data_IF_577765874991
#
_entry.id   IF_577765874991
#
_cell.length_a   1.000
_cell.length_b   1.000
_cell.length_c   1.000
_cell.angle_alpha   90.00
_cell.angle_beta   90.00
_cell.angle_gamma   90.00
#
_symmetry.space_group_name_H-M   'P 1'
#
loop_
_entity.id
_entity.type
_entity.pdbx_description
1 polymer ?
#
# COMPACT_ATOMS: atom_id res chain seq x y z
N UNK A 1 33.56 -10.78 -95.65
CA UNK A 1 32.95 -9.44 -95.33
C UNK A 1 32.34 -10.12 -93.98
N UNK A 2 32.80 -9.84 -92.11
CA UNK A 2 32.24 -10.31 -91.40
C UNK A 2 32.77 -9.10 -90.52
N UNK A 3 32.06 -7.74 -89.92
CA UNK A 3 31.92 -6.98 -89.37
C UNK A 3 32.68 -6.70 -87.90
N UNK A 4 33.72 -5.98 -87.13
CA UNK A 4 34.15 -6.36 -85.91
C UNK A 4 32.77 -5.65 -85.15
N UNK A 5 32.70 -5.92 -84.21
CA UNK A 5 31.81 -5.02 -83.03
C UNK A 5 32.69 -4.76 -82.08
N UNK A 6 33.44 -4.06 -81.33
CA UNK A 6 33.36 -3.24 -80.28
C UNK A 6 32.42 -3.09 -79.62
N UNK A 7 32.65 -3.84 -78.32
CA UNK A 7 32.15 -3.70 -77.23
C UNK A 7 32.87 -2.98 -75.94
N UNK A 8 31.97 -1.99 -75.55
CA UNK A 8 32.74 -1.14 -74.24
C UNK A 8 32.69 -1.72 -73.00
N UNK A 9 33.97 -1.61 -72.48
CA UNK A 9 34.38 -2.16 -71.01
C UNK A 9 33.69 -1.08 -70.44
N UNK A 10 32.41 -1.19 -69.46
CA UNK A 10 32.31 -0.25 -68.25
C UNK A 10 32.60 -0.87 -66.88
N UNK A 11 33.67 -0.09 -66.24
CA UNK A 11 34.28 -0.05 -64.88
C UNK A 11 33.74 0.65 -63.82
N UNK A 12 32.64 -1.04 -63.12
CA UNK A 12 32.13 -1.05 -62.02
C UNK A 12 32.99 -0.27 -60.87
N UNK A 13 33.17 1.04 -60.53
CA UNK A 13 33.33 0.99 -59.23
C UNK A 13 33.12 0.86 -57.75
N UNK A 14 33.28 -0.29 -57.44
CA UNK A 14 33.09 -0.66 -56.08
C UNK A 14 32.83 0.67 -54.81
N UNK A 15 31.85 0.78 -54.29
CA UNK A 15 31.93 1.73 -53.13
C UNK A 15 31.73 0.66 -52.28
N UNK A 16 32.67 0.41 -51.34
CA UNK A 16 32.89 0.04 -50.25
C UNK A 16 32.22 0.91 -48.78
N UNK A 17 31.26 0.71 -48.66
CA UNK A 17 30.36 1.66 -47.24
C UNK A 17 30.55 0.63 -46.44
N UNK A 18 31.41 1.39 -45.63
CA UNK A 18 32.15 1.35 -44.28
C UNK A 18 30.74 1.26 -43.10
N UNK A 19 30.11 0.35 -42.90
CA UNK A 19 29.10 0.10 -42.19
C UNK A 19 29.46 0.52 -40.78
N UNK A 20 29.65 1.68 -40.09
CA UNK A 20 29.62 2.32 -38.72
C UNK A 20 28.65 1.17 -38.10
N UNK A 21 28.81 0.36 -37.34
CA UNK A 21 27.79 -0.51 -36.83
C UNK A 21 27.71 0.65 -35.33
N UNK A 22 26.85 1.43 -35.00
CA UNK A 22 26.78 1.88 -33.87
C UNK A 22 26.28 0.73 -32.91
N UNK A 23 26.85 0.15 -32.13
CA UNK A 23 27.22 -0.51 -30.77
C UNK A 23 26.32 0.31 -29.71
N UNK A 24 24.93 -0.20 -30.18
CA UNK A 24 23.79 0.61 -28.83
C UNK A 24 24.45 -0.37 -27.86
N UNK A 25 25.43 -0.05 -26.48
CA UNK A 25 26.03 -0.30 -25.54
C UNK A 25 24.64 -0.27 -24.56
N UNK A 26 23.74 -1.15 -24.57
CA UNK A 26 22.95 -1.27 -23.56
C UNK A 26 23.46 -1.00 -22.16
N UNK A 27 22.97 0.12 -21.62
CA UNK A 27 23.36 0.24 -20.07
C UNK A 27 22.39 -0.28 -19.47
N UNK A 28 23.86 -1.55 -18.92
CA UNK A 28 22.90 -2.73 -17.97
C UNK A 28 22.58 -2.05 -17.02
N UNK A 29 21.63 -1.45 -16.82
CA UNK A 29 20.92 -0.55 -15.59
C UNK A 29 21.64 -2.00 -14.45
N UNK A 30 22.62 -1.27 -13.58
CA UNK A 30 22.44 -1.85 -12.42
C UNK A 30 21.89 -1.71 -11.61
N UNK A 31 20.76 -3.70 -11.23
CA UNK A 31 19.68 -3.42 -10.06
C UNK A 31 20.38 -2.91 -8.93
N UNK A 32 19.68 -1.52 -8.72
CA UNK A 32 19.88 -1.41 -6.86
C UNK A 32 20.12 -2.51 -5.96
N UNK A 33 21.46 -1.96 -5.42
CA UNK A 33 21.62 -3.02 -4.09
C UNK A 33 20.67 -2.86 -3.17
N UNK A 34 20.04 -4.26 -2.26
CA UNK A 34 19.03 -4.67 -1.44
C UNK A 34 19.48 -3.89 -0.11
N UNK A 35 18.55 -3.17 -0.27
CA UNK A 35 18.31 -2.47 1.64
C UNK A 35 19.02 -2.99 2.52
N UNK A 36 20.07 -2.70 3.20
CA UNK A 36 20.77 -3.45 4.09
C UNK A 36 19.84 -3.60 5.27
N UNK A 37 19.76 -4.06 6.48
CA UNK A 37 18.97 -4.58 7.27
C UNK A 37 18.91 -3.88 8.38
N UNK A 38 18.47 -2.59 8.65
CA UNK A 38 18.68 -2.20 9.83
C UNK A 38 17.70 -0.80 9.19
N UNK A 39 17.13 -0.17 10.61
CA UNK A 39 16.04 1.26 10.16
C UNK A 39 17.11 2.25 9.57
N UNK A 40 18.62 2.45 9.74
CA UNK A 40 18.86 3.73 9.74
C UNK A 40 19.14 3.40 7.58
N UNK A 41 19.34 2.35 7.65
CA UNK A 41 19.27 2.52 5.84
C UNK A 41 18.02 1.80 5.25
N UNK A 42 17.03 1.81 5.78
CA UNK A 42 15.57 1.81 5.12
C UNK A 42 15.04 2.86 5.29
N UNK A 43 15.33 4.37 6.21
CA UNK A 43 15.26 5.32 6.17
C UNK A 43 15.79 5.99 5.39
N UNK A 44 17.25 6.20 5.10
CA UNK A 44 17.82 6.84 4.09
C UNK A 44 17.31 6.10 3.20
N UNK A 45 17.10 5.03 2.50
CA UNK A 45 16.55 4.65 1.27
C UNK A 45 15.06 5.28 0.74
N UNK A 46 13.91 5.34 2.15
CA UNK A 46 13.07 6.36 1.54
C UNK A 46 13.52 7.89 1.26
N UNK A 47 13.98 8.47 1.82
CA UNK A 47 14.73 9.53 1.33
C UNK A 47 14.96 9.99 0.33
N UNK A 48 16.24 8.81 0.02
CA UNK A 48 16.97 8.99 -1.23
C UNK A 48 16.12 8.72 -2.65
N UNK A 49 14.79 7.85 -2.30
CA UNK A 49 14.25 7.60 -3.35
C UNK A 49 13.06 8.68 -3.66
N UNK A 50 12.53 9.59 -2.42
CA UNK A 50 11.43 10.49 -2.58
C UNK A 50 12.11 11.76 -2.97
N UNK A 51 13.73 11.94 -2.86
CA UNK A 51 14.47 12.95 -3.12
C UNK A 51 14.92 13.12 -4.91
N UNK A 52 14.75 11.92 -5.16
CA UNK A 52 15.13 11.33 -6.66
C UNK A 52 13.47 11.28 -7.81
N UNK A 53 12.47 11.74 -6.87
CA UNK A 53 11.19 11.78 -7.72
C UNK A 53 10.64 10.37 -7.62
N UNK A 54 10.95 9.41 -6.92
CA UNK A 54 10.36 8.39 -6.92
C UNK A 54 11.04 6.99 -7.10
N UNK A 55 11.22 6.31 -7.27
CA UNK A 55 12.00 4.61 -7.42
C UNK A 55 11.61 3.62 -7.10
N UNK A 56 12.33 2.22 -7.16
CA UNK A 56 11.86 1.39 -6.42
C UNK A 56 13.12 0.80 -5.58
N UNK A 57 12.86 0.54 -3.93
CA UNK A 57 13.72 0.38 -2.69
C UNK A 57 13.40 -1.42 -2.98
N UNK A 58 14.57 -2.17 -3.51
CA UNK A 58 14.57 -3.52 -2.98
C UNK A 58 15.27 -3.90 -1.33
N UNK A 59 14.21 -4.59 -1.10
CA UNK A 59 14.38 -5.20 0.57
C UNK A 59 15.41 -6.65 0.84
N UNK A 60 16.17 -6.47 1.32
CA UNK A 60 17.16 -7.67 1.48
C UNK A 60 16.18 -8.75 1.86
N UNK A 61 15.87 -9.99 1.17
CA UNK A 61 15.02 -10.81 1.53
C UNK A 61 14.94 -11.18 3.08
N UNK A 62 13.60 -11.71 3.28
CA UNK A 62 13.47 -11.95 4.71
C UNK A 62 13.95 -11.57 6.12
N UNK A 63 14.36 -9.80 5.71
CA UNK A 63 15.13 -8.74 6.63
C UNK A 63 13.50 -8.31 7.60
N UNK A 64 13.75 -8.55 8.66
CA UNK A 64 12.37 -7.54 9.80
C UNK A 64 13.61 -6.38 9.95
N UNK A 65 13.03 -5.20 9.42
CA UNK A 65 13.15 -4.21 9.11
C UNK A 65 12.38 -3.41 10.96
N UNK A 66 13.53 -3.06 11.92
CA UNK A 66 12.62 -2.76 13.14
C UNK A 66 12.72 -1.69 13.40
N UNK A 67 11.89 -0.69 13.43
CA UNK A 67 11.50 1.17 13.71
C UNK A 67 11.64 1.30 14.84
N UNK A 68 13.04 1.96 15.87
CA UNK A 68 13.07 2.65 17.24
C UNK A 68 12.34 3.70 17.22
N UNK A 69 12.67 4.49 16.33
CA UNK A 69 11.97 5.99 16.57
C UNK A 69 11.53 6.45 15.34
N UNK A 70 10.40 7.77 15.51
CA UNK A 70 9.71 8.35 14.36
C UNK A 70 11.08 8.83 13.63
N UNK A 71 10.88 9.33 12.01
CA UNK A 71 11.39 9.84 10.58
C UNK A 71 10.62 10.55 10.51
N UNK A 72 9.37 10.69 10.42
CA UNK A 72 8.48 11.86 10.00
C UNK A 72 7.25 12.63 10.56
N UNK A 73 7.37 13.42 10.64
CA UNK A 73 5.99 14.21 11.45
C UNK A 73 5.26 15.72 10.38
N UNK A 74 4.07 15.74 9.94
CA UNK A 74 3.56 16.85 9.22
C UNK A 74 3.01 17.39 9.71
N UNK A 75 2.60 17.79 10.99
CA UNK A 75 2.12 18.30 11.89
C UNK A 75 1.03 18.07 11.99
N UNK A 76 0.41 17.32 11.56
CA UNK A 76 -1.21 17.44 11.59
C UNK A 76 -1.81 15.86 11.94
N UNK A 77 -0.69 14.63 11.48
CA UNK A 77 -1.48 13.63 12.20
C UNK A 77 -0.52 12.60 12.39
N UNK A 78 0.41 13.34 13.46
CA UNK A 78 1.48 12.62 14.60
C UNK A 78 2.92 12.26 13.48
N UNK A 79 3.31 11.32 14.22
CA UNK A 79 4.44 10.98 14.40
C UNK A 79 4.88 9.58 13.18
N UNK A 80 5.33 9.21 12.31
CA UNK A 80 5.49 8.49 11.57
C UNK A 80 7.07 8.01 11.80
N UNK A 81 7.09 6.43 11.76
CA UNK A 81 8.61 5.23 11.97
C UNK A 81 8.93 5.43 10.51
N UNK A 82 8.61 6.00 9.33
CA UNK A 82 9.52 6.07 8.00
C UNK A 82 9.46 7.88 7.79
N UNK A 83 10.02 8.17 6.86
CA UNK A 83 9.82 9.49 6.20
C UNK A 83 8.37 9.22 5.55
N UNK A 84 7.45 10.33 5.38
CA UNK A 84 6.31 10.57 4.76
C UNK A 84 6.82 10.53 2.83
N UNK A 85 5.84 9.55 3.06
CA UNK A 85 5.70 8.94 1.03
C UNK A 85 5.26 10.49 0.03
N UNK A 86 6.65 10.99 -0.47
CA UNK A 86 6.02 12.09 -0.99
C UNK A 86 5.74 12.11 -2.81
N UNK A 87 6.64 10.87 -3.22
CA UNK A 87 6.91 10.35 -4.68
C UNK A 87 5.95 9.31 -4.67
N UNK A 88 6.14 8.39 -6.30
CA UNK A 88 6.38 7.21 -6.31
C UNK A 88 7.27 6.00 -5.76
N UNK A 89 6.88 5.47 -4.66
CA UNK A 89 7.69 4.68 -4.04
C UNK A 89 7.21 3.23 -4.21
N UNK A 90 8.38 2.04 -4.39
CA UNK A 90 8.02 0.61 -4.88
C UNK A 90 9.09 0.03 -3.33
N UNK A 91 8.27 -0.95 -2.81
CA UNK A 91 8.89 -1.32 -1.35
C UNK A 91 8.86 -3.23 -2.47
N UNK A 92 9.76 -3.71 -3.24
CA UNK A 92 10.35 -5.14 -3.44
C UNK A 92 10.58 -5.67 -2.44
N UNK A 93 9.79 -6.31 -1.55
CA UNK A 93 10.04 -7.62 -0.78
C UNK A 93 9.88 -8.93 -1.02
N UNK A 94 10.46 -9.62 -0.13
CA UNK A 94 10.50 -10.68 -0.14
C UNK A 94 10.45 -11.80 1.22
N UNK A 95 9.33 -11.62 1.68
CA UNK A 95 8.93 -12.56 3.25
C UNK A 95 9.46 -11.09 4.45
N UNK A 96 9.58 -9.79 4.32
CA UNK A 96 10.10 -8.68 4.81
C UNK A 96 8.77 -7.66 5.68
N UNK A 97 9.44 -8.00 7.03
CA UNK A 97 8.31 -7.12 7.95
C UNK A 97 9.16 -5.68 8.15
N UNK A 98 8.85 -4.80 8.05
CA UNK A 98 8.81 -3.31 8.76
C UNK A 98 7.85 -3.29 10.02
N UNK A 99 8.41 -3.44 11.09
CA UNK A 99 7.41 -3.14 12.32
C UNK A 99 8.12 -2.18 13.29
N UNK A 100 7.28 -1.31 14.21
CA UNK A 100 7.48 -0.65 14.95
C UNK A 100 8.18 -1.49 16.41
N UNK A 101 9.52 -1.45 17.15
CA UNK A 101 9.95 -2.28 17.83
C UNK A 101 8.89 -2.00 19.84
N UNK A 102 8.68 -3.13 20.03
CA UNK A 102 8.16 -2.84 21.24
C UNK A 102 8.58 -2.19 22.35
N UNK A 103 7.93 -1.48 23.48
CA UNK A 103 8.17 -0.28 24.16
C UNK A 103 9.49 0.89 23.30
N UNK A 104 9.43 0.92 22.27
CA UNK A 104 9.25 2.13 21.66
C UNK A 104 8.35 3.43 21.69
N UNK A 105 8.70 4.77 21.34
CA UNK A 105 7.15 5.54 21.57
C UNK A 105 6.49 5.30 20.10
N UNK A 106 5.68 6.25 20.70
CA UNK A 106 4.09 5.34 19.55
C UNK A 106 4.38 6.17 18.31
N UNK A 107 4.84 6.17 17.50
CA UNK A 107 4.60 6.41 15.78
C UNK A 107 3.74 5.07 14.80
N UNK A 108 3.00 5.75 14.23
CA UNK A 108 2.56 5.16 12.70
C UNK A 108 3.40 4.53 12.13
N UNK A 109 3.42 3.49 11.14
CA UNK A 109 4.56 2.66 10.46
C UNK A 109 4.89 3.63 9.26
N UNK A 110 4.09 3.81 8.71
CA UNK A 110 4.48 4.85 7.22
C UNK A 110 3.06 6.23 7.08
N UNK A 111 3.15 7.27 6.63
CA UNK A 111 2.23 8.40 5.69
C UNK A 111 2.38 7.86 4.42
N UNK A 112 1.49 7.82 3.54
CA UNK A 112 1.57 8.37 1.87
C UNK A 112 0.69 9.99 2.09
N UNK A 113 1.46 10.72 2.13
CA UNK A 113 1.01 12.19 1.67
C UNK A 113 0.34 12.31 0.60
N UNK A 114 -0.15 13.99 0.09
CA UNK A 114 -1.49 13.54 -0.63
C UNK A 114 -0.85 13.60 -2.00
N UNK A 115 0.46 13.98 -2.31
CA UNK A 115 1.45 13.72 -4.14
C UNK A 115 1.78 12.13 -3.69
N UNK A 116 1.83 11.36 -2.97
CA UNK A 116 2.38 10.06 -2.60
C UNK A 116 1.92 9.14 -3.38
N UNK A 117 2.53 8.04 -3.88
CA UNK A 117 2.26 6.90 -4.24
C UNK A 117 3.18 5.66 -3.67
N UNK A 118 2.34 4.71 -2.55
CA UNK A 118 3.32 4.16 -2.17
C UNK A 118 2.65 2.78 -2.77
N UNK A 119 3.68 1.76 -3.42
CA UNK A 119 3.43 0.54 -3.43
C UNK A 119 4.33 -0.72 -2.60
N UNK A 120 3.63 -1.36 -1.89
CA UNK A 120 4.11 -2.95 -0.91
C UNK A 120 3.96 -3.83 -1.48
N UNK A 121 5.09 -4.55 -1.93
CA UNK A 121 4.75 -5.77 -2.69
C UNK A 121 5.39 -7.26 -1.61
N UNK A 122 4.70 -8.04 -1.38
CA UNK A 122 5.57 -8.86 -0.51
C UNK A 122 6.32 -8.44 0.83
N UNK A 123 4.70 -7.20 1.41
CA UNK A 123 5.83 -6.78 2.42
C UNK A 123 4.39 -7.07 3.65
N UNK A 124 5.00 -7.14 4.64
CA UNK A 124 4.49 -7.04 6.38
C UNK A 124 4.52 -5.89 7.11
N UNK A 125 3.85 -5.04 7.47
CA UNK A 125 3.78 -3.65 7.81
C UNK A 125 2.88 -4.18 9.48
N UNK A 126 4.03 -4.08 10.70
CA UNK A 126 3.12 -4.32 11.87
C UNK A 126 3.78 -3.42 13.21
N UNK A 127 2.60 -3.53 14.04
CA UNK A 127 3.17 -3.06 15.53
C UNK A 127 3.27 -1.36 15.78
N UNK A 128 2.76 -0.73 14.29
CA UNK A 128 2.43 0.55 14.52
C UNK A 128 1.46 0.87 15.47
N UNK A 129 1.82 2.29 15.84
CA UNK A 129 0.64 2.56 16.95
C UNK A 129 0.66 4.51 16.69
N UNK A 130 -0.57 4.71 16.15
CA UNK A 130 -1.08 6.41 16.19
C UNK A 130 -1.76 6.74 17.82
N UNK A 131 -1.05 7.12 18.40
CA UNK A 131 -1.77 7.49 20.00
C UNK A 131 -1.92 8.92 19.66
N UNK A 132 -2.03 9.93 18.59
CA UNK A 132 -2.08 11.70 18.65
C UNK A 132 -3.49 11.79 19.25
N UNK A 133 -3.37 12.93 20.21
CA UNK A 133 -4.57 13.41 20.13
C UNK A 133 -5.34 14.61 19.35
N UNK A 134 -4.19 14.57 18.05
CA UNK A 134 -4.91 15.64 16.77
C UNK A 134 -5.55 15.00 15.94
N UNK A 135 -6.60 15.66 16.07
CA UNK A 135 -8.28 15.19 15.56
C UNK A 135 -8.18 13.33 15.24
N UNK A 136 -9.28 13.49 16.01
CA UNK A 136 -9.92 12.12 16.46
C UNK A 136 -10.24 10.61 14.95
N UNK A 137 -9.45 11.61 14.07
CA UNK A 137 -10.43 11.27 12.60
C UNK A 137 -9.37 11.01 11.89
N UNK A 138 -8.00 10.95 11.81
CA UNK A 138 -7.03 10.88 10.78
C UNK A 138 -5.67 9.90 11.23
N UNK A 139 -5.57 8.86 12.02
CA UNK A 139 -4.85 8.08 12.61
C UNK A 139 -4.12 7.14 12.05
N UNK A 140 -4.69 6.09 11.43
CA UNK A 140 -3.78 5.47 10.55
C UNK A 140 -2.86 4.40 11.57
N UNK A 141 -3.39 3.27 12.36
CA UNK A 141 -2.02 2.99 12.95
C UNK A 141 -0.57 2.55 11.76
N UNK A 142 -0.94 1.40 11.29
CA UNK A 142 0.05 1.16 10.30
C UNK A 142 0.02 2.03 9.31
N UNK A 143 -0.80 2.33 8.52
CA UNK A 143 -0.66 3.39 7.49
C UNK A 143 -1.83 4.03 7.44
N UNK A 144 -1.44 5.48 7.08
CA UNK A 144 -2.24 6.85 6.82
C UNK A 144 -1.77 7.07 5.21
N UNK A 145 -3.29 6.84 4.43
CA UNK A 145 -2.91 7.07 2.66
C UNK A 145 -3.76 8.23 2.60
N UNK A 146 -3.08 9.18 2.50
CA UNK A 146 -4.09 10.53 1.78
C UNK A 146 -3.52 10.75 0.14
N UNK A 147 -3.10 10.04 -0.08
CA UNK A 147 -2.64 9.61 -1.65
C UNK A 147 -2.86 8.46 -2.52
N UNK A 148 -1.89 7.57 -2.72
CA UNK A 148 -2.70 6.27 -3.49
C UNK A 148 -1.22 5.11 -2.95
N UNK A 149 -2.08 4.52 -2.68
CA UNK A 149 -1.34 3.27 -2.30
C UNK A 149 -2.10 1.87 -2.63
N UNK A 150 -1.07 1.22 -2.80
CA UNK A 150 -1.14 -0.23 -3.66
C UNK A 150 -0.22 -1.54 -2.51
N UNK A 151 -1.40 -2.35 -2.24
CA UNK A 151 -0.90 -3.64 -1.19
C UNK A 151 -0.80 -4.62 -2.53
N UNK A 152 0.34 -5.75 -2.77
CA UNK A 152 0.08 -7.00 -3.54
C UNK A 152 0.64 -8.09 -2.69
N UNK A 153 0.01 -8.87 -2.32
CA UNK A 153 0.26 -10.07 -1.15
C UNK A 153 1.20 -9.79 -0.07
N UNK A 154 0.68 -8.70 0.36
CA UNK A 154 1.04 -7.79 1.73
C UNK A 154 0.15 -8.22 2.78
N UNK A 155 0.84 -7.84 3.98
CA UNK A 155 0.16 -7.73 5.25
C UNK A 155 0.04 -6.89 5.94
N UNK A 156 -1.44 -6.43 6.40
CA UNK A 156 -0.95 -5.30 7.98
C UNK A 156 -1.52 -5.94 9.03
N UNK A 157 -0.66 -5.66 9.87
CA UNK A 157 -1.04 -6.77 11.36
C UNK A 157 -0.59 -5.96 12.24
N UNK A 158 -1.36 -5.89 13.58
CA UNK A 158 -1.23 -5.91 14.50
C UNK A 158 -0.88 -4.12 14.83
N UNK A 159 -1.47 -3.58 13.89
CA UNK A 159 -1.14 -2.29 14.20
C UNK A 159 -2.55 -1.48 15.23
N UNK A 160 -2.29 -0.60 15.44
CA UNK A 160 -3.34 0.42 16.67
C UNK A 160 -3.30 1.63 16.36
N UNK A 161 -4.24 2.54 16.28
CA UNK A 161 -5.01 3.85 16.62
C UNK A 161 -5.69 4.21 17.24
N UNK A 162 -5.41 5.56 18.10
CA UNK A 162 -6.31 5.94 18.93
C UNK A 162 -7.87 6.63 18.19
N UNK A 163 -7.34 6.77 16.95
CA UNK A 163 -8.68 7.38 16.47
C UNK A 163 -8.67 6.52 15.26
N UNK A 164 -9.20 6.61 14.04
CA UNK A 164 -9.73 5.64 12.82
C UNK A 164 -8.84 4.70 12.38
N UNK A 165 -9.18 3.66 12.01
CA UNK A 165 -8.04 2.77 10.80
C UNK A 165 -7.16 2.47 11.32
N UNK A 166 -7.51 1.11 12.39
CA UNK A 166 -6.15 0.45 13.32
C UNK A 166 -5.26 -0.03 12.13
N UNK A 167 -5.30 -0.65 11.30
CA UNK A 167 -4.17 -1.17 10.31
C UNK A 167 -4.60 0.37 9.05
N UNK A 168 -5.15 0.06 8.34
CA UNK A 168 -5.19 1.43 7.38
C UNK A 168 -5.85 2.54 7.38
N UNK A 169 -5.62 3.57 7.58
CA UNK A 169 -7.06 4.66 7.05
C UNK A 169 -6.43 5.61 5.86
N UNK A 170 -8.04 4.98 4.88
CA UNK A 170 -7.64 5.64 3.31
C UNK A 170 -8.39 7.05 3.65
N UNK A 171 -8.34 8.09 3.61
CA UNK A 171 -9.18 9.57 3.71
C UNK A 171 -8.53 10.52 3.48
N UNK A 172 -9.31 11.64 2.88
CA UNK A 172 -8.54 13.11 3.00
C UNK A 172 -8.66 13.08 1.09
N UNK A 173 -9.33 14.03 0.09
CA UNK A 173 -9.34 14.33 -0.94
C UNK A 173 -9.18 13.27 -2.21
N UNK A 174 -8.94 12.73 -2.85
CA UNK A 174 -9.26 11.87 -4.01
C UNK A 174 -8.37 10.84 -3.49
N UNK A 175 -7.77 10.44 -2.40
CA UNK A 175 -7.21 9.26 -1.96
C UNK A 175 -7.50 8.01 -2.35
N UNK A 176 -6.89 7.08 -2.91
CA UNK A 176 -7.33 5.44 -3.71
C UNK A 176 -6.38 4.59 -2.87
N UNK A 177 -6.97 3.40 -2.05
CA UNK A 177 -5.86 2.18 -1.94
C UNK A 177 -6.70 1.03 -2.72
N UNK A 178 -5.63 0.09 -2.92
CA UNK A 178 -5.58 -1.02 -3.93
C UNK A 178 -5.22 -2.38 -3.06
N UNK A 179 -5.95 -3.27 -3.07
CA UNK A 179 -5.51 -4.30 -2.12
C UNK A 179 -5.62 -5.43 -2.80
N UNK A 180 -4.59 -6.59 -3.49
CA UNK A 180 -4.48 -7.62 -3.79
C UNK A 180 -3.37 -8.68 -3.33
N UNK A 181 -4.54 -9.76 -3.26
CA UNK A 181 -3.56 -11.10 -2.01
C UNK A 181 -3.19 -10.51 -0.92
N UNK A 182 -3.94 -9.65 -0.33
CA UNK A 182 -3.28 -8.79 1.01
C UNK A 182 -4.20 -9.24 2.37
N UNK A 183 -3.57 -8.70 3.05
CA UNK A 183 -3.96 -9.27 4.34
C UNK A 183 -4.42 -8.29 5.53
N UNK A 184 -5.25 -8.16 6.21
CA UNK A 184 -5.59 -7.32 7.22
C UNK A 184 -6.03 -7.67 8.38
N UNK A 185 -5.07 -8.10 9.47
CA UNK A 185 -5.54 -8.76 10.85
C UNK A 185 -4.96 -8.37 11.81
N UNK A 186 -5.37 -8.49 12.86
CA UNK A 186 -5.46 -8.38 14.46
C UNK A 186 -4.95 -6.82 14.54
N UNK A 187 -5.60 -6.22 14.19
CA UNK A 187 -5.56 -4.45 13.95
C UNK A 187 -6.69 -3.65 15.02
N UNK A 188 -6.60 -2.83 15.72
CA UNK A 188 -6.96 -2.22 16.51
C UNK A 188 -7.64 -0.15 16.74
N UNK A 189 -8.32 -0.17 16.10
CA UNK A 189 -9.03 1.14 16.86
C UNK A 189 -10.02 1.25 17.64
N UNK A 190 -9.72 2.70 18.35
CA UNK A 190 -10.24 3.14 19.19
C UNK A 190 -11.58 3.58 18.49
N UNK A 191 -11.15 4.40 17.37
CA UNK A 191 -12.57 4.72 16.56
C UNK A 191 -13.15 3.93 15.84
N UNK A 192 -13.42 4.03 14.37
CA UNK A 192 -13.96 3.21 13.40
C UNK A 192 -13.05 2.49 12.25
N UNK A 193 -13.55 1.55 12.28
CA UNK A 193 -12.59 0.68 11.37
C UNK A 193 -11.37 -0.38 11.85
N UNK A 194 -11.51 -0.81 12.30
CA UNK A 194 -10.08 -1.71 13.30
C UNK A 194 -9.26 -2.28 11.99
N UNK A 195 -9.37 -2.69 10.68
CA UNK A 195 -8.46 -2.82 10.01
C UNK A 195 -8.46 -2.21 8.79
N UNK A 196 -9.98 -1.43 8.22
CA UNK A 196 -9.75 -0.17 7.53
C UNK A 196 -10.76 0.76 7.91
N UNK A 197 -10.29 2.00 7.94
CA UNK A 197 -11.55 3.22 7.52
C UNK A 197 -11.45 3.97 6.12
N UNK A 198 -12.01 4.29 5.46
CA UNK A 198 -12.43 4.27 4.10
C UNK A 198 -13.24 5.54 4.15
N UNK A 199 -12.37 6.85 3.61
CA UNK A 199 -13.24 7.40 3.29
C UNK A 199 -12.76 8.14 1.83
N UNK A 200 -11.99 7.57 1.19
CA UNK A 200 -11.90 7.87 0.04
C UNK A 200 -12.32 7.12 -0.80
N UNK A 201 -11.19 6.09 -1.99
CA UNK A 201 -12.08 4.99 -2.78
C UNK A 201 -11.29 3.63 -2.18
N UNK A 202 -11.38 2.56 -2.04
CA UNK A 202 -10.87 0.91 -1.38
C UNK A 202 -11.56 0.37 -1.96
N UNK A 203 -10.53 -0.35 -3.10
CA UNK A 203 -10.94 -1.34 -3.95
C UNK A 203 -9.90 -3.10 -3.65
N UNK A 204 -10.48 -3.86 -3.00
CA UNK A 204 -10.06 -5.50 -2.48
C UNK A 204 -10.25 -6.48 -3.71
N UNK A 205 -9.60 -7.48 -3.71
CA UNK A 205 -9.17 -8.68 -4.78
C UNK A 205 -8.39 -9.41 -4.02
N UNK A 206 -9.10 -10.72 -3.92
CA UNK A 206 -8.55 -12.08 -3.85
C UNK A 206 -8.08 -11.84 -2.00
N UNK A 207 -8.72 -11.02 -1.68
CA UNK A 207 -7.91 -10.37 -0.13
C UNK A 207 -8.41 -10.96 1.04
N UNK A 208 -7.62 -10.52 2.06
CA UNK A 208 -8.83 -11.10 3.44
C UNK A 208 -8.69 -9.83 4.79
N UNK A 209 -9.79 -10.00 5.20
CA UNK A 209 -10.04 -8.92 6.39
C UNK A 209 -10.46 -9.70 7.10
N UNK A 210 -9.13 -10.57 8.34
CA UNK A 210 -10.03 -11.72 9.54
C UNK A 210 -8.56 -10.80 10.67
N UNK A 211 -9.15 -12.27 11.13
CA UNK A 211 -8.00 -12.23 12.23
C UNK A 211 -8.32 -11.00 13.74
N UNK A 212 -9.56 -10.92 14.37
CA UNK A 212 -9.65 -10.23 15.70
C UNK A 212 -9.38 -8.59 15.20
N UNK A 213 -9.49 -8.27 13.97
CA UNK A 213 -9.62 -6.36 13.79
C UNK A 213 -10.80 -5.85 14.84
N UNK A 214 -9.95 -4.96 15.23
CA UNK A 214 -11.65 -3.78 16.42
C UNK A 214 -11.16 -3.11 16.30
N UNK A 215 -12.66 -2.39 16.16
CA UNK A 215 -13.00 -1.12 16.09
C UNK A 215 -14.38 -0.48 17.15
N UNK A 216 -14.58 0.74 16.98
CA UNK A 216 -16.17 0.78 17.78
C UNK A 216 -16.85 0.19 16.51
N UNK A 217 -17.02 1.01 15.21
CA UNK A 217 -18.35 0.58 14.24
C UNK A 217 -16.88 -0.14 13.20
N UNK A 218 -17.31 -1.10 12.54
CA UNK A 218 -16.69 -1.80 11.52
C UNK A 218 -15.44 -2.30 11.86
N UNK A 219 -15.72 -3.38 12.64
CA UNK A 219 -13.97 -4.28 13.15
C UNK A 219 -13.16 -4.40 11.76
N UNK A 220 -13.76 -5.05 10.82
CA UNK A 220 -13.19 -5.16 9.64
C UNK A 220 -12.97 -4.01 9.24
N UNK A 221 -14.33 -3.29 8.95
CA UNK A 221 -14.31 -2.06 7.86
C UNK A 221 -15.11 -1.41 8.02
N UNK A 222 -14.60 0.11 8.28
CA UNK A 222 -15.84 1.28 8.50
C UNK A 222 -15.64 2.12 6.90
N UNK A 223 -16.79 2.41 5.93
CA UNK A 223 -16.40 2.77 4.67
C UNK A 223 -17.60 4.03 4.85
N UNK A 224 -17.14 5.67 4.75
CA UNK A 224 -17.93 6.41 5.45
C UNK A 224 -17.63 7.38 4.52
N UNK A 225 -18.99 7.90 3.43
CA UNK A 225 -19.09 8.35 2.54
C UNK A 225 -17.87 8.04 1.31
N UNK A 226 -17.45 7.38 1.53
CA UNK A 226 -16.25 6.66 0.46
C UNK A 226 -16.93 5.50 -0.33
N UNK A 227 -16.21 5.02 -1.19
CA UNK A 227 -16.17 4.38 -2.40
C UNK A 227 -15.42 2.82 -1.92
N UNK A 228 -16.33 1.47 -1.87
CA UNK A 228 -15.93 0.36 -1.48
C UNK A 228 -15.91 -0.45 -2.24
N UNK A 229 -14.88 -1.39 -3.02
CA UNK A 229 -15.58 -2.25 -3.65
C UNK A 229 -14.73 -3.67 -3.22
N UNK A 230 -15.42 -4.66 -2.84
CA UNK A 230 -14.72 -6.11 -2.66
C UNK A 230 -15.15 -6.92 -3.76
N UNK A 231 -14.14 -7.60 -4.15
CA UNK A 231 -14.36 -8.75 -4.83
C UNK A 231 -13.59 -9.98 -4.43
N UNK A 232 -14.08 -11.47 -4.25
CA UNK A 232 -13.74 -12.40 -3.11
C UNK A 232 -12.79 -12.21 -2.21
N UNK A 233 -13.10 -11.54 -1.36
CA UNK A 233 -12.70 -10.93 -0.46
C UNK A 233 -13.08 -11.30 0.62
N UNK A 234 -12.76 -12.44 1.77
CA UNK A 234 -14.01 -12.91 2.92
C UNK A 234 -13.68 -11.52 4.27
N UNK A 235 -14.50 -10.80 4.55
CA UNK A 235 -14.42 -9.95 6.06
C UNK A 235 -15.02 -11.34 6.97
N UNK A 236 -14.20 -11.45 8.11
CA UNK A 236 -14.97 -12.28 9.11
C UNK A 236 -13.95 -12.62 10.43
N UNK A 237 -14.44 -13.25 11.21
CA UNK A 237 -13.68 -12.58 12.53
C UNK A 237 -13.24 -11.53 13.18
N UNK A 238 -13.98 -10.50 12.74
CA UNK A 238 -13.83 -9.43 13.21
C UNK A 238 -15.03 -8.85 14.79
N UNK A 239 -14.33 -7.79 15.56
CA UNK A 239 -15.11 -7.07 16.50
C UNK A 239 -15.16 -5.60 16.46
N UNK A 240 -16.63 -5.74 16.79
CA UNK A 240 -16.63 -3.74 17.00
C UNK A 240 -17.03 -3.83 18.56
N UNK A 241 -16.56 -2.58 19.22
CA UNK A 241 -17.68 -2.61 20.56
C UNK A 241 -18.67 -1.78 20.36
N UNK A 242 -19.46 -1.29 19.37
CA UNK A 242 -20.30 -0.98 19.31
C UNK A 242 -21.25 -1.77 18.27
N UNK A 243 -21.12 -1.86 16.58
CA UNK A 243 -22.01 -2.63 15.46
C UNK A 243 -21.04 -2.67 14.32
N UNK A 244 -21.44 -3.34 13.45
CA UNK A 244 -20.69 -3.65 12.72
C UNK A 244 -19.41 -4.34 12.60
N UNK A 245 -19.66 -5.86 13.31
CA UNK A 245 -18.19 -5.96 13.67
C UNK A 245 -17.27 -6.45 11.79
N UNK A 246 -18.08 -6.94 11.04
CA UNK A 246 -17.45 -7.09 9.81
C UNK A 246 -17.81 -5.26 9.37
N UNK A 247 -18.46 -5.03 8.95
CA UNK A 247 -18.87 -4.44 7.99
C UNK A 247 -19.29 -2.74 8.34
N UNK A 248 -19.04 -1.63 8.60
CA UNK A 248 -20.06 -0.96 9.14
C UNK A 248 -19.80 0.12 7.69
N UNK A 249 -20.65 0.81 7.10
CA UNK A 249 -21.49 1.46 6.04
C UNK A 249 -22.12 2.89 6.53
N UNK A 250 -21.57 4.16 6.36
CA UNK A 250 -22.40 4.95 6.43
C UNK A 250 -22.46 5.98 5.01
N UNK A 251 -23.31 6.16 4.52
CA UNK A 251 -23.36 6.84 3.06
C UNK A 251 -22.05 5.98 1.87
N UNK A 252 -21.88 6.96 0.93
CA UNK A 252 -20.50 6.26 -0.36
C UNK A 252 -21.76 5.23 -0.91
N UNK A 253 -20.72 4.67 -1.86
CA UNK A 253 -20.43 3.73 -2.88
C UNK A 253 -20.32 1.93 -2.39
N UNK A 254 -21.10 1.41 -2.60
CA UNK A 254 -20.15 -0.28 -1.56
C UNK A 254 -20.67 -1.01 -3.00
N UNK A 255 -19.92 -1.99 -3.54
CA UNK A 255 -20.04 -3.20 -4.63
C UNK A 255 -19.18 -4.07 -3.49
N UNK A 256 -20.10 -5.08 -3.67
CA UNK A 256 -19.41 -7.00 -2.71
C UNK A 256 -19.77 -7.71 -3.34
N UNK A 257 -18.85 -7.81 -4.32
CA UNK A 257 -18.63 -9.50 -5.09
C UNK A 257 -18.41 -10.64 -4.49
N UNK A 258 -19.13 -11.61 -4.45
CA UNK A 258 -18.11 -13.22 -3.92
C UNK A 258 -17.42 -12.98 -2.72
N UNK A 259 -17.54 -12.26 -2.38
CA UNK A 259 -17.35 -11.63 -0.59
C UNK A 259 -17.74 -12.05 0.88
N UNK A 260 -17.99 -13.20 1.62
CA UNK A 260 -18.33 -13.27 2.59
C UNK A 260 -18.11 -12.79 3.68
N UNK A 261 -19.45 -12.19 3.96
CA UNK A 261 -19.00 -11.29 5.67
C UNK A 261 -19.55 -11.87 6.55
N UNK A 262 -18.42 -12.80 7.24
CA UNK A 262 -19.43 -13.50 8.40
C UNK A 262 -18.98 -13.80 9.44
N UNK A 263 -19.24 -14.41 10.63
CA UNK A 263 -18.54 -14.53 11.87
C UNK A 263 -17.87 -13.40 12.37
N UNK A 264 -18.47 -12.32 12.66
CA UNK A 264 -18.11 -10.90 12.79
C UNK A 264 -19.45 -10.61 14.64
N UNK A 265 -18.88 -10.22 15.34
CA UNK A 265 -19.02 -9.54 16.94
C UNK A 265 -19.28 -8.27 16.75
N UNK A 266 -20.23 -7.49 17.06
CA UNK A 266 -21.40 -7.95 17.66
C UNK A 266 -22.45 -8.42 16.37
N UNK A 267 -22.35 -8.26 15.12
CA UNK A 267 -22.83 -8.54 14.32
C UNK A 267 -22.16 -8.56 13.02
N UNK A 268 -22.53 -8.89 11.78
CA UNK A 268 -21.86 -8.78 10.05
C UNK A 268 -22.03 -7.14 10.22
N UNK A 269 -23.06 -6.53 9.90
CA UNK A 269 -23.57 -5.13 9.30
C UNK A 269 -24.39 -4.19 10.01
N UNK A 270 -24.88 -4.68 11.17
CA UNK A 270 -26.26 -4.10 11.57
C UNK A 270 -25.45 -2.50 11.83
N UNK A 271 -26.51 -1.63 11.67
CA UNK A 271 -26.47 -0.30 11.89
C UNK A 271 -25.69 0.30 10.53
N UNK A 272 -25.41 0.07 9.46
CA UNK A 272 -25.41 0.30 8.09
C UNK A 272 -26.21 1.30 7.39
N UNK A 273 -26.13 2.30 7.30
CA UNK A 273 -26.87 3.21 6.43
C UNK A 273 -26.28 3.69 4.97
N UNK A 274 -26.11 3.59 3.67
CA UNK A 274 -27.58 2.21 3.50
C UNK A 274 -26.96 0.97 3.75
N UNK A 275 -27.55 -0.04 3.56
CA UNK A 275 -27.36 -1.48 4.27
C UNK A 275 -25.93 -2.15 3.30
N UNK A 276 -25.15 -2.98 3.88
CA UNK A 276 -24.09 -3.63 2.91
C UNK A 276 -24.74 -4.60 1.79
N UNK A 277 -23.78 -4.30 0.75
CA UNK A 277 -24.42 -5.12 -0.16
C UNK A 277 -24.63 -6.88 0.38
N UNK A 278 -25.51 -7.66 0.18
CA UNK A 278 -25.30 -9.19 0.07
C UNK A 278 -24.59 -9.82 1.91
N UNK A 279 -25.17 -9.01 2.44
CA UNK A 279 -24.36 -8.90 3.91
C UNK A 279 -26.23 -9.53 4.82
N UNK A 280 -25.88 -10.53 5.35
CA UNK A 280 -26.59 -11.57 6.33
C UNK A 280 -26.29 -10.68 7.34
N UNK A 281 -27.08 -10.66 8.50
CA UNK A 281 -26.77 -10.71 10.06
C UNK A 281 -25.72 -9.28 10.75
#
# INVERSE_FOLDING_TARGET
>A
MRTMHTIPLLSATVVLAAGAGLLLTGTAQAKAAAVACSETALVSAVNTTNAAGGGVITLTPGCTYTLTSAHGNDGTHGLDGLPPITTAVTFEGNANVITRRAGAPAFRIVQVSTTGNLTLKSVTLSNGSATGLFSASNAGGGILNLGALTLTNSTVKNNSAAGTGGGVQSGGGASAATFTGSTLSGNTALGDGGGLYNFGTATFTSSFINGTNKGARGGGIASVNGILTLTSTPVSANRASVSAGGIFRKAGTMTVTTSPITANIPNNCVGSAPAVPSCTG
#
